data_IF_529726776692
#
_entry.id   IF_529726776692
#
_cell.length_a   1.000
_cell.length_b   1.000
_cell.length_c   1.000
_cell.angle_alpha   90.00
_cell.angle_beta   90.00
_cell.angle_gamma   90.00
#
_symmetry.space_group_name_H-M   'P 1'
#
loop_
_entity.id
_entity.type
_entity.pdbx_description
1 polymer ?
#
# COMPACT_ATOMS: atom_id res chain seq x y z
N UNK A 1 -57.92 -16.19 0.50
CA UNK A 1 -56.45 -15.84 0.66
C UNK A 1 -55.67 -16.89 0.21
N UNK A 2 -55.10 -16.92 -0.76
CA UNK A 2 -53.52 -17.13 -1.54
C UNK A 2 -52.73 -17.09 -0.89
N UNK A 3 -52.36 -18.08 -0.38
CA UNK A 3 -50.56 -18.01 0.46
C UNK A 3 -49.56 -18.29 -1.16
N UNK A 4 -49.39 -16.91 -1.86
CA UNK A 4 -48.00 -16.82 -2.58
C UNK A 4 -46.99 -17.44 -2.14
N UNK A 5 -46.42 -18.75 -2.61
CA UNK A 5 -45.33 -19.78 -2.18
C UNK A 5 -44.05 -18.82 -3.12
N UNK A 6 -42.96 -18.17 -2.32
CA UNK A 6 -41.85 -17.54 -2.96
C UNK A 6 -40.79 -18.76 -2.95
N UNK A 7 -40.93 -18.94 -4.28
CA UNK A 7 -39.58 -20.06 -4.37
C UNK A 7 -37.89 -19.54 -3.89
N UNK A 8 -37.47 -20.34 -3.44
CA UNK A 8 -36.35 -20.17 -2.99
C UNK A 8 -35.42 -20.13 -3.69
N UNK A 9 -34.55 -19.32 -4.61
CA UNK A 9 -33.48 -20.21 -5.64
C UNK A 9 -32.29 -20.71 -4.98
N UNK A 10 -31.90 -21.98 -4.62
CA UNK A 10 -31.33 -22.39 -3.81
C UNK A 10 -29.99 -23.18 -5.16
N UNK A 11 -29.30 -22.36 -5.57
CA UNK A 11 -27.84 -22.29 -6.19
C UNK A 11 -27.11 -22.10 -5.21
N UNK A 12 -26.66 -22.99 -4.64
CA UNK A 12 -24.79 -23.26 -4.50
C UNK A 12 -24.11 -23.55 -5.41
N UNK A 13 -23.96 -22.87 -5.96
CA UNK A 13 -22.65 -22.73 -7.11
C UNK A 13 -21.40 -22.57 -6.25
N UNK A 14 -20.94 -23.41 -5.89
CA UNK A 14 -19.44 -23.91 -5.85
C UNK A 14 -18.58 -23.25 -6.54
N UNK A 15 -17.87 -21.85 -6.40
CA UNK A 15 -17.07 -21.38 -6.78
C UNK A 15 -15.89 -21.96 -6.37
N UNK A 16 -15.68 -22.57 -7.12
CA UNK A 16 -14.32 -23.68 -7.60
C UNK A 16 -13.06 -22.94 -7.96
N UNK A 17 -12.72 -21.92 -6.81
CA UNK A 17 -11.31 -20.82 -7.42
C UNK A 17 -10.36 -21.57 -7.99
N UNK A 18 -10.28 -21.24 -9.21
CA UNK A 18 -8.89 -21.68 -10.25
C UNK A 18 -7.68 -22.13 -9.26
N UNK A 19 -7.06 -23.33 -9.70
CA UNK A 19 -6.16 -24.06 -9.02
C UNK A 19 -5.08 -22.84 -8.60
N UNK A 20 -4.64 -22.47 -7.68
CA UNK A 20 -3.75 -21.20 -7.45
C UNK A 20 -2.57 -21.68 -7.81
N UNK A 21 -1.84 -21.28 -9.00
CA UNK A 21 -0.31 -21.69 -9.46
C UNK A 21 0.41 -20.76 -8.40
N UNK A 22 1.97 -21.69 -8.24
CA UNK A 22 2.56 -21.53 -7.59
C UNK A 22 3.87 -20.15 -8.13
N UNK A 23 3.70 -19.19 -6.90
CA UNK A 23 4.57 -17.74 -7.76
C UNK A 23 5.91 -18.12 -8.19
N UNK A 24 6.42 -17.88 -9.77
CA UNK A 24 7.21 -18.21 -10.12
C UNK A 24 8.70 -17.28 -9.82
N UNK A 25 8.09 -16.37 -8.98
CA UNK A 25 8.93 -15.08 -8.87
C UNK A 25 10.75 -15.75 -8.09
N UNK A 26 9.83 -16.46 -7.16
CA UNK A 26 11.65 -17.62 -5.93
C UNK A 26 12.33 -18.06 -7.32
N UNK A 27 11.78 -18.48 -8.00
CA UNK A 27 12.28 -19.62 -9.17
C UNK A 27 13.33 -18.91 -10.09
N UNK A 28 13.02 -17.25 -10.14
CA UNK A 28 14.25 -16.44 -10.77
C UNK A 28 15.40 -16.76 -10.11
N UNK A 29 16.46 -16.36 -10.53
CA UNK A 29 17.90 -15.84 -10.12
C UNK A 29 17.86 -14.38 -9.16
N UNK A 30 18.58 -14.32 -7.94
CA UNK A 30 18.77 -13.64 -7.27
C UNK A 30 18.67 -11.92 -7.99
N UNK A 31 19.75 -12.07 -8.53
CA UNK A 31 20.04 -10.68 -9.84
C UNK A 31 18.73 -10.40 -10.53
N UNK A 32 17.95 -10.99 -10.92
CA UNK A 32 16.78 -11.16 -11.36
C UNK A 32 15.75 -10.24 -10.61
N UNK A 33 15.66 -10.48 -9.82
CA UNK A 33 14.86 -10.43 -8.58
C UNK A 33 15.13 -9.00 -7.90
N UNK A 34 16.91 -8.78 -7.51
CA UNK A 34 16.95 -7.48 -6.98
C UNK A 34 16.23 -6.76 -8.43
N UNK A 35 16.73 -6.83 -9.76
CA UNK A 35 16.49 -5.81 -10.62
C UNK A 35 15.31 -5.71 -10.52
N UNK A 36 13.73 -6.62 -10.16
CA UNK A 36 12.51 -6.10 -10.43
C UNK A 36 12.41 -5.15 -9.05
N UNK A 37 12.80 -5.02 -8.07
CA UNK A 37 12.75 -4.52 -6.80
C UNK A 37 13.39 -3.52 -6.95
N UNK A 38 14.57 -2.90 -7.84
CA UNK A 38 15.26 -1.76 -8.49
C UNK A 38 13.96 -0.97 -8.88
N UNK A 39 12.93 -1.71 -9.68
CA UNK A 39 12.00 -0.87 -10.02
C UNK A 39 10.35 -0.61 -9.25
N UNK A 40 10.57 -1.06 -8.37
CA UNK A 40 9.53 -1.20 -7.73
C UNK A 40 9.21 0.35 -6.65
N UNK A 41 8.15 0.50 -6.29
CA UNK A 41 7.71 1.79 -5.28
C UNK A 41 7.80 1.04 -3.82
N UNK A 42 8.41 1.86 -3.00
CA UNK A 42 8.85 1.85 -1.54
C UNK A 42 7.62 0.74 -1.13
N UNK A 43 5.88 1.23 -1.33
CA UNK A 43 4.75 1.08 -1.22
C UNK A 43 4.79 -0.79 -1.46
N UNK A 44 5.16 -0.89 -2.63
CA UNK A 44 5.61 -2.38 -3.30
C UNK A 44 6.39 -3.33 -2.85
N UNK A 45 7.40 -3.11 -2.29
CA UNK A 45 8.45 -3.47 -1.93
C UNK A 45 8.42 -3.90 -0.10
N UNK A 46 7.32 -3.00 0.57
CA UNK A 46 6.77 -3.05 1.75
C UNK A 46 5.98 -4.21 1.79
N UNK A 47 5.24 -4.56 0.51
CA UNK A 47 4.21 -5.61 0.48
C UNK A 47 4.78 -6.90 0.08
N UNK A 48 6.03 -6.61 -0.45
CA UNK A 48 6.89 -7.81 -1.14
C UNK A 48 7.70 -8.73 0.37
N UNK A 49 8.06 -7.60 0.98
CA UNK A 49 8.73 -7.86 2.09
C UNK A 49 7.47 -8.59 3.54
N UNK A 50 6.55 -8.03 3.20
CA UNK A 50 5.64 -8.40 4.15
C UNK A 50 5.14 -10.17 3.93
N UNK A 51 5.42 -10.13 2.37
CA UNK A 51 4.62 -11.52 1.91
C UNK A 51 5.57 -12.97 2.11
N UNK A 52 6.85 -12.65 1.87
CA UNK A 52 7.93 -13.75 2.30
C UNK A 52 9.48 -13.32 2.65
N UNK A 53 9.82 -14.65 3.50
CA UNK A 53 11.31 -14.13 4.79
C UNK A 53 12.67 -14.12 3.85
N UNK A 54 12.40 -14.93 2.63
CA UNK A 54 13.59 -14.72 1.36
C UNK A 54 13.43 -13.59 0.61
N UNK A 55 12.21 -12.89 0.18
CA UNK A 55 12.19 -11.38 -0.45
C UNK A 55 12.86 -10.30 0.84
N UNK A 56 12.13 -10.13 1.65
CA UNK A 56 12.14 -9.63 2.61
C UNK A 56 13.81 -9.49 3.01
N UNK A 57 14.11 -11.10 3.28
CA UNK A 57 16.42 -10.52 3.79
C UNK A 57 16.95 -9.84 2.40
N UNK A 58 16.45 -10.51 0.98
CA UNK A 58 16.69 -9.73 -0.04
C UNK A 58 16.50 -8.11 -0.15
N UNK A 59 15.76 -7.90 0.00
CA UNK A 59 15.49 -6.09 0.20
C UNK A 59 16.45 -5.59 1.38
N UNK A 60 16.15 -6.19 2.53
CA UNK A 60 17.03 -5.55 3.62
C UNK A 60 18.43 -6.00 3.01
N UNK A 61 19.16 -6.80 2.84
CA UNK A 61 20.37 -6.62 2.19
C UNK A 61 20.75 -5.83 0.97
N UNK A 62 19.96 -4.98 0.61
CA UNK A 62 20.22 -3.61 0.11
C UNK A 62 19.63 -2.59 -0.29
N UNK A 63 20.18 -1.92 1.07
CA UNK A 63 19.26 -0.60 1.89
C UNK A 63 19.17 0.49 0.31
N UNK A 64 20.02 0.38 -0.78
CA UNK A 64 20.41 1.68 -2.15
C UNK A 64 18.73 0.93 -2.42
N UNK A 65 18.29 -0.34 -2.85
CA UNK A 65 17.15 -0.10 -3.57
C UNK A 65 16.08 0.43 -2.56
N UNK A 66 15.82 0.05 -1.36
CA UNK A 66 14.83 0.96 -0.84
C UNK A 66 15.32 2.18 -0.99
N UNK A 67 16.24 2.82 -0.50
CA UNK A 67 16.33 4.50 -0.50
C UNK A 67 16.20 4.86 -1.95
N UNK A 68 16.53 4.71 -3.26
CA UNK A 68 16.18 4.55 -4.61
C UNK A 68 14.64 4.69 -4.93
N UNK A 69 13.81 3.90 -4.30
CA UNK A 69 12.67 4.01 -4.29
C UNK A 69 11.66 4.61 -4.61
N UNK A 70 10.84 4.95 -5.34
CA UNK A 70 9.96 6.32 -5.27
C UNK A 70 8.66 6.00 -3.67
N UNK A 71 8.66 6.75 -3.48
CA UNK A 71 7.86 6.96 -2.17
C UNK A 71 8.67 6.61 -0.89
N UNK A 72 10.09 6.67 -0.40
CA UNK A 72 11.00 6.11 0.34
C UNK A 72 11.04 7.86 0.69
N UNK A 73 10.82 7.86 2.69
CA UNK A 73 11.13 9.11 3.39
C UNK A 73 12.37 8.78 3.84
N UNK A 74 13.56 10.04 2.60
CA UNK A 74 14.39 9.75 3.47
C UNK A 74 15.02 10.66 4.49
N UNK A 75 14.31 11.84 4.86
CA UNK A 75 14.52 12.67 6.37
C UNK A 75 13.74 12.00 7.51
N UNK A 76 13.64 10.52 7.98
CA UNK A 76 12.82 10.00 9.11
C UNK A 76 14.27 10.12 10.31
N UNK A 77 14.11 10.54 11.19
CA UNK A 77 15.11 10.76 11.95
C UNK A 77 15.04 9.58 12.72
N UNK A 78 14.59 8.54 12.59
CA UNK A 78 14.95 6.89 12.99
C UNK A 78 14.61 6.30 11.36
N UNK A 79 15.09 6.52 10.13
CA UNK A 79 15.00 5.95 9.12
C UNK A 79 15.87 4.60 9.45
N UNK A 80 15.24 3.67 9.72
CA UNK A 80 15.50 2.30 10.08
C UNK A 80 16.06 1.56 8.72
N UNK A 81 16.99 0.59 9.15
CA UNK A 81 17.94 0.14 8.09
C UNK A 81 16.57 -1.17 7.42
N UNK A 82 15.61 -1.51 8.30
CA UNK A 82 14.46 -1.63 7.42
C UNK A 82 13.61 -1.00 7.54
N UNK A 83 13.07 -1.12 6.00
CA UNK A 83 11.96 -0.76 5.40
C UNK A 83 10.44 -1.01 6.29
N UNK A 84 10.40 -0.13 6.95
CA UNK A 84 9.00 -0.08 8.06
C UNK A 84 7.96 0.93 7.16
N UNK A 85 6.65 0.31 7.61
CA UNK A 85 5.48 1.71 7.33
C UNK A 85 5.74 3.10 7.60
N UNK A 86 6.59 3.42 8.55
CA UNK A 86 7.43 4.97 8.90
C UNK A 86 7.73 5.64 7.39
N UNK A 87 8.64 4.77 6.74
CA UNK A 87 9.42 5.07 5.55
C UNK A 87 8.52 5.13 4.47
N UNK A 88 7.37 5.99 4.60
CA UNK A 88 6.73 5.51 3.20
C UNK A 88 5.72 6.92 3.46
N UNK A 89 6.07 7.58 2.24
CA UNK A 89 5.66 9.11 2.48
C UNK A 89 4.66 9.32 0.79
N UNK A 90 5.21 8.88 -0.03
CA UNK A 90 4.15 9.29 -0.83
C UNK A 90 3.83 7.97 -1.77
N UNK A 91 2.85 7.77 -2.36
CA UNK A 91 2.10 6.58 -3.38
C UNK A 91 2.15 7.48 -4.78
N UNK A 92 2.41 5.76 -5.42
CA UNK A 92 2.56 6.93 -6.92
C UNK A 92 1.63 6.40 -7.68
N UNK A 93 -0.04 5.92 -7.50
CA UNK A 93 -1.57 5.34 -7.68
C UNK A 93 -2.16 5.44 -6.95
N UNK A 94 -3.57 5.84 -7.19
CA UNK A 94 -4.86 5.80 -6.35
C UNK A 94 -5.14 4.59 -5.87
N UNK A 95 -4.59 3.83 -6.51
CA UNK A 95 -4.42 1.74 -5.90
C UNK A 95 -3.89 1.96 -4.96
N UNK A 96 -2.71 2.11 -4.87
CA UNK A 96 -1.82 2.36 -4.21
C UNK A 96 -2.29 2.48 -2.57
N UNK A 97 -2.94 4.09 -2.93
CA UNK A 97 -3.34 4.89 -1.61
C UNK A 97 -4.89 4.05 -1.19
N UNK A 98 -5.51 3.19 -1.91
CA UNK A 98 -6.95 2.88 -1.69
C UNK A 98 -6.19 1.70 -0.67
N UNK A 99 -5.29 0.72 -1.08
CA UNK A 99 -4.34 -0.46 -0.23
C UNK A 99 -4.00 -0.22 0.48
N UNK A 100 -3.08 1.24 0.97
CA UNK A 100 -2.68 1.66 1.92
C UNK A 100 -4.12 2.01 3.08
N UNK A 101 -5.26 2.89 2.58
CA UNK A 101 -6.24 2.83 3.58
C UNK A 101 -6.84 1.87 3.78
N UNK A 102 -6.92 0.50 2.75
CA UNK A 102 -7.73 -0.89 3.07
C UNK A 102 -7.05 -1.13 4.82
N UNK A 103 -5.83 -1.72 4.02
CA UNK A 103 -4.36 -2.94 4.80
C UNK A 103 -4.17 -2.31 6.10
N UNK A 104 -3.64 -1.07 6.02
CA UNK A 104 -2.23 -0.14 6.90
C UNK A 104 -3.13 0.58 7.72
N UNK A 105 -4.08 1.19 7.17
CA UNK A 105 -4.90 2.29 8.35
C UNK A 105 -5.10 1.71 9.89
N UNK A 106 -4.50 2.02 10.84
CA UNK A 106 -5.45 1.91 11.71
C UNK A 106 -6.65 2.40 12.14
N UNK A 107 -7.57 1.08 12.83
CA UNK A 107 -8.89 1.77 12.80
C UNK A 107 -8.69 2.91 14.20
N UNK A 108 -9.98 3.69 14.18
CA UNK A 108 -9.86 4.57 15.17
C UNK A 108 -8.48 5.44 15.46
N UNK A 109 -7.81 5.55 14.64
CA UNK A 109 -7.02 7.23 14.71
C UNK A 109 -7.55 7.81 13.52
N UNK A 110 -7.94 8.94 14.12
CA UNK A 110 -8.60 10.39 13.24
C UNK A 110 -7.63 10.46 11.81
N UNK A 111 -7.73 10.91 11.06
CA UNK A 111 -7.51 11.79 9.56
C UNK A 111 -6.21 11.36 10.05
N UNK A 112 -4.84 11.09 8.54
CA UNK A 112 -3.68 11.12 8.80
C UNK A 112 -2.80 11.58 9.78
N UNK A 113 -3.50 13.13 9.91
CA UNK A 113 -3.21 14.49 10.71
C UNK A 113 -2.23 13.76 11.61
N UNK A 114 -1.79 12.61 12.52
CA UNK A 114 -0.84 12.51 13.34
C UNK A 114 0.25 12.17 13.06
N UNK A 115 0.76 11.71 11.59
CA UNK A 115 2.24 11.37 11.64
C UNK A 115 2.89 12.68 10.59
N UNK A 116 2.97 13.00 9.86
CA UNK A 116 3.56 14.34 9.09
C UNK A 116 3.53 15.47 10.36
N UNK A 117 2.37 15.59 10.36
CA UNK A 117 1.98 16.90 11.39
C UNK A 117 2.52 16.64 13.09
N UNK A 118 3.31 15.64 13.29
CA UNK A 118 4.50 15.59 14.83
C UNK A 118 5.95 16.18 14.48
N UNK A 119 6.19 15.95 12.77
CA UNK A 119 7.64 16.49 12.72
C UNK A 119 7.72 17.79 12.31
N UNK A 120 6.40 18.93 12.90
CA UNK A 120 6.07 19.81 12.60
C UNK A 120 7.23 21.25 12.92
N UNK A 121 8.16 20.94 14.09
CA UNK A 121 8.86 21.78 14.15
C UNK A 121 10.31 21.20 14.41
N UNK A 122 11.36 22.24 13.36
CA UNK A 122 11.71 23.32 13.59
C UNK A 122 11.98 23.73 12.65
N UNK A 123 12.53 23.57 11.12
CA UNK A 123 13.02 23.49 10.01
C UNK A 123 12.50 24.73 8.66
N UNK A 124 11.28 25.46 8.88
CA UNK A 124 10.80 25.52 7.83
C UNK A 124 10.43 24.94 5.80
N UNK A 125 10.52 23.29 6.36
CA UNK A 125 9.62 22.39 5.52
C UNK A 125 8.05 22.17 5.85
N UNK A 126 7.64 23.24 6.55
CA UNK A 126 6.18 23.12 6.82
C UNK A 126 5.39 23.51 5.63
N UNK A 127 6.01 24.49 4.71
CA UNK A 127 5.06 24.65 3.62
C UNK A 127 5.04 23.74 2.46
N UNK A 128 5.68 23.34 2.49
CA UNK A 128 5.85 21.97 1.55
C UNK A 128 5.08 20.63 1.70
N UNK A 129 5.36 20.57 3.04
CA UNK A 129 4.15 19.52 3.58
C UNK A 129 2.55 19.87 3.81
N UNK A 130 2.14 20.90 3.52
CA UNK A 130 0.44 21.71 3.53
C UNK A 130 0.24 21.50 2.08
N UNK A 131 1.30 21.88 1.12
CA UNK A 131 1.15 21.95 -0.01
C UNK A 131 0.62 20.30 -0.63
N UNK A 132 1.49 19.35 -0.29
CA UNK A 132 1.68 17.73 -0.30
C UNK A 132 0.21 17.23 0.54
N UNK A 133 -0.38 17.67 2.00
CA UNK A 133 -1.33 16.99 2.19
C UNK A 133 -2.63 17.80 1.59
N UNK A 134 -2.53 18.95 0.76
CA UNK A 134 -3.61 19.13 -0.07
C UNK A 134 -3.93 18.44 -1.13
N UNK A 135 -2.81 17.96 -1.78
CA UNK A 135 -2.31 17.07 -3.00
C UNK A 135 -3.14 15.79 -2.88
N UNK A 136 -2.80 15.30 -1.54
CA UNK A 136 -2.84 14.14 -1.21
C UNK A 136 -4.52 13.79 -1.00
N UNK A 137 -5.14 14.92 0.47
CA UNK A 137 -7.13 14.93 0.58
C UNK A 137 -7.68 14.89 -0.76
N UNK A 138 -7.49 15.85 -2.20
CA UNK A 138 -7.52 15.77 -3.32
C UNK A 138 -7.58 14.68 -4.23
N UNK A 139 -6.52 14.05 -4.15
CA UNK A 139 -6.22 12.20 -4.38
C UNK A 139 -6.93 11.06 -3.99
N UNK A 140 -7.19 11.79 -2.51
CA UNK A 140 -8.61 10.65 -1.77
C UNK A 140 -9.98 10.55 -2.21
N UNK A 141 -10.10 12.11 -2.00
CA UNK A 141 -11.49 12.57 -2.44
C UNK A 141 -12.29 12.40 -3.85
N UNK A 142 -11.10 12.33 -4.89
CA UNK A 142 -11.24 11.44 -6.18
C UNK A 142 -11.55 9.87 -5.89
N UNK A 143 -10.73 9.48 -5.42
CA UNK A 143 -10.57 8.17 -5.27
C UNK A 143 -11.93 7.46 -4.78
N UNK A 144 -12.57 8.16 -3.80
CA UNK A 144 -13.51 7.56 -3.07
C UNK A 144 -14.66 7.67 -4.40
N UNK A 145 -14.89 8.95 -4.88
CA UNK A 145 -15.98 9.12 -5.82
C UNK A 145 -15.98 8.14 -7.10
N UNK A 146 -14.06 7.49 -7.29
CA UNK A 146 -14.70 6.78 -8.16
C UNK A 146 -15.17 5.25 -7.77
N UNK A 147 -14.74 4.93 -6.83
CA UNK A 147 -15.09 3.74 -6.22
C UNK A 147 -16.59 3.87 -5.68
N UNK A 148 -17.19 5.08 -5.72
CA UNK A 148 -18.68 5.18 -5.24
C UNK A 148 -19.34 5.36 -6.76
N UNK A 149 -19.14 5.37 -7.75
CA UNK A 149 -19.41 5.19 -8.80
C UNK A 149 -19.54 3.95 -9.52
N UNK A 150 -18.34 2.95 -8.95
CA UNK A 150 -18.82 1.33 -8.76
C UNK A 150 -19.81 0.45 -8.48
N UNK A 151 -20.61 1.35 -7.40
CA UNK A 151 -21.67 0.74 -6.12
C UNK A 151 -22.88 0.47 -6.65
N UNK A 152 -22.93 1.36 -7.70
CA UNK A 152 -24.61 1.70 -8.39
C UNK A 152 -24.83 1.55 -9.46
#
# INVERSE_FOLDING_TARGET
MHFSQEATPSETEVNELPPQQPSNLLRLPTELRLCIYDHSTAMVLLQLASTCSTTRAEIHASPRIIRTSYGYWHGHPEASETLTIKDICEMGSLEEAVLWHNRYRPPGRGSFECWWDTTRDTTGKAAWLRKRKFNWDLKVAKAKRILAQREG
#
